data_IF_289811319332
#
_entry.id   IF_289811319332
#
_cell.length_a   1.000
_cell.length_b   1.000
_cell.length_c   1.000
_cell.angle_alpha   90.00
_cell.angle_beta   90.00
_cell.angle_gamma   90.00
#
_symmetry.space_group_name_H-M   'P 1'
#
loop_
_entity.id
_entity.type
_entity.pdbx_description
1 polymer ?
#
# COMPACT_ATOMS: atom_id res chain seq x y z
N UNK A 1 2.35 -6.40 14.20
CA UNK A 1 0.42 -5.61 14.38
C UNK A 1 -0.22 -5.53 12.94
N UNK A 2 -1.23 -6.21 13.05
CA UNK A 2 -1.46 -5.26 11.83
C UNK A 2 -3.04 -4.31 12.42
N UNK A 3 -3.10 -3.48 11.08
CA UNK A 3 -4.20 -2.50 11.25
C UNK A 3 -5.04 -2.47 10.32
N UNK A 4 -6.33 -2.10 9.89
CA UNK A 4 -7.06 -1.71 9.26
C UNK A 4 -7.44 -1.11 9.29
N UNK A 5 -8.28 0.29 8.49
CA UNK A 5 -8.87 1.49 8.59
C UNK A 5 -9.72 1.74 6.77
N UNK A 6 -10.78 2.17 7.24
CA UNK A 6 -11.99 2.06 6.08
C UNK A 6 -12.36 3.63 5.83
N UNK A 7 -12.59 4.08 5.01
CA UNK A 7 -12.82 5.82 4.56
C UNK A 7 -13.28 6.47 3.58
N UNK A 8 -13.18 7.77 3.55
CA UNK A 8 -13.75 8.22 2.60
C UNK A 8 -12.93 8.86 1.34
N UNK A 9 -12.01 9.40 1.70
CA UNK A 9 -10.87 10.26 1.69
C UNK A 9 -9.08 9.23 1.70
N UNK A 10 -8.01 9.34 1.28
CA UNK A 10 -7.17 8.40 1.08
C UNK A 10 -6.56 9.14 2.05
N UNK A 11 -5.68 8.20 2.99
CA UNK A 11 -4.38 8.43 4.24
C UNK A 11 -3.53 8.25 3.45
N UNK A 12 -3.25 6.96 2.97
CA UNK A 12 -1.60 6.82 2.69
C UNK A 12 -1.15 7.74 1.57
N UNK A 13 -2.25 7.28 0.75
CA UNK A 13 -1.73 7.74 -0.93
C UNK A 13 -2.00 9.49 -1.04
N UNK A 14 -0.81 9.79 -1.65
CA UNK A 14 -0.53 12.00 -1.99
C UNK A 14 -2.02 12.14 -2.44
N UNK A 15 -2.58 12.98 -2.25
CA UNK A 15 -3.57 13.86 -2.88
C UNK A 15 -3.91 13.59 -4.50
N UNK A 16 -2.70 14.03 -5.32
CA UNK A 16 -2.38 14.00 -6.35
C UNK A 16 -2.07 12.46 -7.30
N UNK A 17 -2.39 11.15 -6.29
CA UNK A 17 -2.48 10.06 -6.50
C UNK A 17 -2.73 9.73 -7.94
N UNK A 18 -4.16 10.23 -8.43
CA UNK A 18 -4.60 10.21 -10.18
C UNK A 18 -4.03 10.47 -10.59
N UNK A 19 -2.81 11.19 -10.64
CA UNK A 19 -2.17 11.94 -11.88
C UNK A 19 -0.73 11.63 -11.54
N UNK A 20 0.07 11.43 -10.75
CA UNK A 20 1.13 10.79 -10.35
C UNK A 20 1.96 9.50 -11.02
N UNK A 21 3.00 9.68 -11.31
CA UNK A 21 3.88 8.70 -11.77
C UNK A 21 4.70 7.54 -10.83
N UNK A 22 4.34 6.29 -11.11
CA UNK A 22 4.67 5.69 -9.81
C UNK A 22 6.28 5.53 -9.95
N UNK A 23 7.55 6.03 -9.24
CA UNK A 23 8.48 5.99 -9.05
C UNK A 23 9.16 4.43 -7.69
N UNK A 24 9.85 3.48 -8.44
CA UNK A 24 10.16 2.29 -7.18
C UNK A 24 11.85 2.53 -7.06
N UNK A 25 11.53 1.67 -5.55
CA UNK A 25 12.52 1.62 -4.95
C UNK A 25 13.43 3.03 -4.25
N UNK A 26 12.87 3.18 -3.12
CA UNK A 26 13.20 4.71 -2.37
C UNK A 26 14.31 4.19 -1.29
N UNK A 27 15.59 3.97 -1.20
CA UNK A 27 16.52 3.38 -0.51
C UNK A 27 16.47 4.73 1.08
N UNK A 28 16.75 4.44 2.33
CA UNK A 28 16.22 5.18 3.47
C UNK A 28 17.38 6.12 3.41
N UNK A 29 17.88 7.41 3.94
CA UNK A 29 18.60 8.03 4.05
C UNK A 29 20.24 7.30 4.51
N UNK A 30 20.08 6.31 5.56
CA UNK A 30 21.00 5.94 6.07
C UNK A 30 20.63 3.99 5.42
N UNK A 31 20.37 4.34 4.82
CA UNK A 31 20.18 2.59 3.94
C UNK A 31 20.45 1.38 5.14
N UNK A 32 19.56 1.90 6.25
CA UNK A 32 18.85 1.03 7.43
C UNK A 32 17.84 -0.16 7.20
N UNK A 33 17.10 0.68 5.64
CA UNK A 33 15.89 0.08 5.24
C UNK A 33 16.21 -0.52 3.49
N UNK A 34 15.64 -1.49 3.21
CA UNK A 34 15.40 -1.93 2.05
C UNK A 34 14.00 -2.08 1.72
N UNK A 35 13.75 -0.87 1.03
CA UNK A 35 12.32 -0.50 0.45
C UNK A 35 11.55 -0.32 -0.95
N UNK A 36 10.44 -0.74 -0.99
CA UNK A 36 9.63 -0.42 -2.27
C UNK A 36 8.52 0.14 -1.84
N UNK A 37 8.13 1.55 -2.75
CA UNK A 37 6.83 2.06 -2.23
C UNK A 37 6.74 2.11 -4.15
N UNK A 38 5.51 2.14 -3.78
CA UNK A 38 4.35 2.65 -4.99
C UNK A 38 3.19 3.42 -4.51
N UNK A 39 3.19 4.53 -5.71
CA UNK A 39 2.28 5.92 -5.70
C UNK A 39 2.03 5.89 -6.64
N UNK A 40 0.52 5.92 -7.20
CA UNK A 40 0.20 6.01 -8.58
C UNK A 40 -1.32 5.91 -8.61
N UNK A 41 -1.27 6.20 -9.92
CA UNK A 41 -2.88 5.66 -10.94
C UNK A 41 -3.76 4.85 -10.43
N UNK A 42 -3.78 3.98 -9.50
CA UNK A 42 -3.85 2.51 -9.29
C UNK A 42 -3.92 1.43 -10.26
N UNK A 43 -3.05 0.70 -9.96
CA UNK A 43 -3.29 -0.70 -10.86
C UNK A 43 -3.79 -1.68 -9.49
N UNK A 44 -4.25 -3.04 -10.23
CA UNK A 44 -5.23 -3.94 -9.65
C UNK A 44 -4.19 -4.56 -8.71
N UNK A 45 -4.68 -5.24 -7.76
CA UNK A 45 -3.86 -6.50 -6.91
C UNK A 45 -2.87 -7.61 -7.40
N UNK A 46 -3.61 -7.97 -8.48
CA UNK A 46 -3.12 -9.24 -9.08
C UNK A 46 -2.04 -8.46 -10.25
N UNK A 47 -1.69 -7.49 -10.75
CA UNK A 47 -1.09 -7.05 -11.27
C UNK A 47 0.57 -5.99 -10.10
N UNK A 48 -0.29 -6.11 -9.02
CA UNK A 48 0.63 -5.08 -8.26
C UNK A 48 2.17 -5.76 -7.40
N UNK A 49 3.30 -4.94 -8.09
CA UNK A 49 4.77 -5.79 -8.04
C UNK A 49 5.06 -6.14 -6.39
N UNK A 50 3.90 -5.19 -5.38
CA UNK A 50 4.15 -5.47 -3.94
C UNK A 50 2.94 -7.20 -3.80
N UNK A 51 2.30 -7.23 -4.18
CA UNK A 51 1.30 -7.83 -3.90
C UNK A 51 1.80 -9.53 -2.98
N UNK A 52 2.34 -9.98 -3.22
CA UNK A 52 2.87 -11.04 -2.12
C UNK A 52 3.65 -10.59 -0.87
N UNK A 53 4.14 -9.43 -1.32
CA UNK A 53 5.11 -8.81 0.04
C UNK A 53 4.18 -7.80 1.27
N UNK A 54 2.73 -7.24 0.51
CA UNK A 54 1.88 -6.48 1.48
C UNK A 54 0.79 -7.25 1.84
N UNK A 55 0.28 -8.28 1.40
CA UNK A 55 -0.79 -9.81 1.80
C UNK A 55 -1.83 -8.65 1.41
N UNK A 56 -2.21 -8.30 0.04
CA UNK A 56 -3.47 -7.64 -0.59
C UNK A 56 -4.68 -7.73 -0.39
N UNK A 57 -5.84 -7.53 -0.25
CA UNK A 57 -6.63 -7.98 -0.55
C UNK A 57 -7.38 -7.04 -1.15
N UNK A 58 -8.96 -6.90 -0.96
CA UNK A 58 -10.07 -6.31 -1.36
C UNK A 58 -10.84 -5.66 -0.52
N UNK A 59 -11.45 -4.72 -0.75
CA UNK A 59 -12.28 -3.39 0.23
C UNK A 59 -12.59 -4.17 1.25
N UNK A 60 -12.42 -3.46 2.26
CA UNK A 60 -12.66 -3.67 3.91
C UNK A 60 -14.02 -3.37 3.98
N UNK A 61 -14.51 -2.64 3.03
CA UNK A 61 -16.11 -2.28 2.98
C UNK A 61 -17.60 -2.73 2.38
N UNK A 62 -16.91 -3.47 1.15
CA UNK A 62 -17.77 -4.20 0.60
C UNK A 62 -17.21 -5.52 0.16
N UNK A 63 -16.53 -6.00 0.69
CA UNK A 63 -15.59 -7.02 0.59
C UNK A 63 -15.38 -7.39 -1.20
N UNK A 64 -15.93 -6.03 -2.32
CA UNK A 64 -15.49 -6.48 -3.55
C UNK A 64 -13.94 -6.45 -3.35
N UNK A 65 -13.57 -7.53 -4.26
CA UNK A 65 -12.29 -7.45 -5.73
C UNK A 65 -12.06 -6.38 -6.51
N UNK A 66 -13.07 -6.19 -6.79
CA UNK A 66 -12.86 -4.77 -8.28
C UNK A 66 -12.45 -3.54 -7.09
N UNK A 67 -10.95 -3.90 -6.75
CA UNK A 67 -10.07 -2.11 -6.44
C UNK A 67 -8.94 -2.16 -7.03
N UNK A 68 -8.71 -0.41 -6.93
CA UNK A 68 -6.73 -0.68 -7.23
C UNK A 68 -5.75 0.03 -6.26
N UNK A 69 -4.98 -0.46 -6.31
CA UNK A 69 -3.90 -0.46 -5.32
C UNK A 69 -3.31 1.46 -5.49
N UNK A 70 -3.77 2.04 -4.72
CA UNK A 70 -3.14 3.63 -5.00
C UNK A 70 -2.28 3.97 -4.59
N UNK A 71 -1.84 3.24 -3.49
CA UNK A 71 -0.28 3.46 -2.46
C UNK A 71 -0.05 1.59 -1.88
N UNK A 72 0.99 1.94 -2.08
CA UNK A 72 1.53 0.51 -1.04
C UNK A 72 3.27 0.57 -0.66
N UNK A 73 3.75 0.06 0.79
CA UNK A 73 5.12 -0.12 0.92
C UNK A 73 5.01 -1.12 1.62
N UNK A 74 6.56 -1.59 1.00
CA UNK A 74 6.97 -2.85 1.86
C UNK A 74 8.51 -2.51 2.04
N UNK A 75 8.67 -2.78 3.28
CA UNK A 75 10.63 -2.40 3.69
C UNK A 75 10.89 -3.49 4.81
N UNK A 76 11.95 -3.73 4.90
CA UNK A 76 12.49 -4.56 5.40
C UNK A 76 13.45 -4.07 6.53
N UNK A 77 13.83 -3.90 7.98
CA UNK A 77 14.94 -3.65 8.57
C UNK A 77 16.17 -4.23 7.99
N UNK A 78 17.26 -4.08 7.50
CA UNK A 78 18.60 -4.39 7.78
C UNK A 78 19.38 -4.52 8.53
N UNK A 79 19.68 -4.33 9.77
CA UNK A 79 19.59 -4.54 10.98
C UNK A 79 19.01 -6.10 12.13
N UNK A 80 17.74 -5.74 12.10
CA UNK A 80 16.86 -6.62 12.77
C UNK A 80 15.66 -7.77 11.88
N UNK A 81 15.85 -7.72 10.56
CA UNK A 81 15.35 -8.15 9.71
C UNK A 81 13.63 -8.06 9.88
N UNK A 82 12.47 -6.89 10.49
CA UNK A 82 11.45 -6.68 11.17
C UNK A 82 10.94 -6.43 9.90
N UNK A 83 9.93 -6.74 9.29
CA UNK A 83 9.26 -6.48 8.12
C UNK A 83 8.32 -5.47 8.26
N UNK A 84 7.93 -4.50 7.79
CA UNK A 84 6.92 -3.21 7.66
C UNK A 84 6.39 -3.23 6.39
N UNK A 85 4.50 -3.01 5.98
CA UNK A 85 4.27 -3.01 4.96
C UNK A 85 3.15 -2.33 5.03
N UNK A 86 2.75 -1.12 4.29
CA UNK A 86 1.30 -0.65 3.89
C UNK A 86 0.53 -0.29 2.41
N UNK A 87 -0.62 -0.46 2.27
CA UNK A 87 -0.87 -0.34 1.34
C UNK A 87 -2.52 0.34 1.67
N UNK A 88 -2.66 0.94 0.44
CA UNK A 88 -3.96 1.86 0.48
C UNK A 88 -4.87 1.22 -0.68
N UNK A 89 -5.96 1.09 -0.47
CA UNK A 89 -6.57 0.64 -2.16
C UNK A 89 -8.01 1.74 -2.17
N UNK A 90 -8.63 1.54 -3.57
CA UNK A 90 -9.90 2.42 -3.91
C UNK A 90 -10.77 1.49 -4.34
N UNK A 91 -11.87 1.37 -3.99
CA UNK A 91 -12.69 0.12 -4.16
C UNK A 91 -13.46 1.07 -5.56
N UNK A 92 -13.93 0.20 -6.99
CA UNK A 92 -14.47 0.94 -8.03
C UNK A 92 -16.15 0.69 -7.58
N UNK A 93 -16.52 -0.31 -6.55
CA UNK A 93 -17.85 -0.27 -6.59
C UNK A 93 -18.59 0.76 -5.44
N UNK A 94 -17.87 0.70 -4.28
CA UNK A 94 -18.45 1.39 -3.25
C UNK A 94 -17.74 2.78 -3.20
N UNK A 95 -16.85 3.21 -3.84
CA UNK A 95 -15.87 4.43 -3.80
C UNK A 95 -15.14 4.63 -2.39
N UNK A 96 -15.06 3.85 -1.28
CA UNK A 96 -14.02 3.34 -0.15
C UNK A 96 -12.64 3.20 -0.60
N UNK A 97 -12.36 3.91 0.33
CA UNK A 97 -10.57 3.45 0.40
C UNK A 97 -10.69 2.72 1.83
N UNK A 98 -9.68 1.61 1.13
CA UNK A 98 -9.07 1.01 2.53
C UNK A 98 -7.53 0.77 3.02
N UNK A 99 -7.07 1.32 3.55
CA UNK A 99 -5.66 1.05 4.05
C UNK A 99 -5.54 -0.14 5.20
N UNK A 100 -4.53 -0.87 5.12
CA UNK A 100 -4.15 -1.77 5.83
C UNK A 100 -2.08 -1.62 5.82
N UNK A 101 -2.22 -1.59 7.48
CA UNK A 101 -0.78 -1.29 7.76
C UNK A 101 -0.05 -2.57 8.54
N UNK A 102 1.18 -2.97 8.85
CA UNK A 102 1.98 -3.96 9.51
C UNK A 102 3.08 -3.68 9.76
N UNK A 103 3.69 -3.69 10.75
CA UNK A 103 5.00 -3.06 11.37
C UNK A 103 4.72 -5.41 12.18
N UNK A 104 6.25 -5.95 12.41
CA UNK A 104 6.73 -6.70 13.17
C UNK A 104 7.54 -5.50 14.03
N UNK A 105 7.00 -5.82 15.38
CA UNK A 105 7.85 -5.18 16.56
C UNK A 105 8.71 -6.54 17.21
#
# INVERSE_FOLDING_TARGET
>A
MLYEKIQDVPRLAPNDWKTRYTDGLVPSEHNDWDGKVFRGTGVTIEEHPLKGSCNMHGCGNCESEQVKVVYAQWSVSVASGDAYWDYEVICEECGKYTSRSFSDN
#
